data_IF_375207209819
#
_entry.id   IF_375207209819
#
_cell.length_a   1.000
_cell.length_b   1.000
_cell.length_c   1.000
_cell.angle_alpha   90.00
_cell.angle_beta   90.00
_cell.angle_gamma   90.00
#
_symmetry.space_group_name_H-M   'P 1'
#
loop_
_entity.id
_entity.type
_entity.pdbx_description
1 polymer ?
#
# COMPACT_ATOMS: atom_id res chain seq x y z
N UNK A 1 7.00 -7.68 18.89
CA UNK A 1 6.34 -6.48 17.84
C UNK A 1 5.95 -7.20 17.01
N UNK A 2 4.27 -6.85 16.48
CA UNK A 2 4.13 -7.33 15.61
C UNK A 2 4.36 -6.99 14.06
N UNK A 3 4.15 -7.62 13.12
CA UNK A 3 4.62 -7.74 11.82
C UNK A 3 4.59 -6.33 11.21
N UNK A 4 3.31 -5.42 11.49
CA UNK A 4 3.31 -3.87 11.05
C UNK A 4 4.19 -3.13 11.42
N UNK A 5 3.98 -3.10 12.95
CA UNK A 5 5.33 -2.76 13.65
C UNK A 5 6.86 -2.72 12.72
N UNK A 6 7.22 -3.84 12.82
CA UNK A 6 8.73 -4.17 11.78
C UNK A 6 8.66 -4.20 10.97
N UNK A 7 7.53 -3.91 10.03
CA UNK A 7 7.69 -3.19 8.44
C UNK A 7 7.85 -1.59 8.89
N UNK A 8 6.83 -0.75 9.76
CA UNK A 8 7.51 0.19 9.88
C UNK A 8 8.78 0.48 10.48
N UNK A 9 9.17 0.24 11.18
CA UNK A 9 10.52 0.14 11.52
C UNK A 9 11.88 -0.05 10.40
N UNK A 10 11.49 -1.13 9.74
CA UNK A 10 12.58 -1.55 8.60
C UNK A 10 12.48 -0.24 7.54
N UNK A 11 11.10 0.23 6.94
CA UNK A 11 11.20 1.31 6.49
C UNK A 11 11.96 3.03 6.77
N UNK A 12 11.91 2.98 7.91
CA UNK A 12 12.19 4.12 8.44
C UNK A 12 13.85 3.85 8.40
N UNK A 13 14.58 2.88 8.88
CA UNK A 13 15.53 2.35 8.20
C UNK A 13 16.27 2.51 6.99
N UNK A 14 15.75 1.75 6.25
CA UNK A 14 15.97 1.61 4.83
C UNK A 14 15.65 2.65 3.69
N UNK A 15 14.68 3.27 4.06
CA UNK A 15 13.87 4.46 3.02
C UNK A 15 13.52 5.99 4.09
N UNK A 16 14.22 6.09 4.88
CA UNK A 16 13.80 7.52 5.99
C UNK A 16 13.30 8.85 5.23
N UNK A 17 12.27 9.01 5.67
CA UNK A 17 11.49 10.41 4.82
C UNK A 17 10.97 10.18 3.53
N UNK A 18 10.85 8.42 3.17
CA UNK A 18 9.84 8.10 2.00
C UNK A 18 9.46 6.97 1.85
N UNK A 19 8.65 6.99 3.12
CA UNK A 19 7.53 6.26 3.38
C UNK A 19 6.17 6.52 4.27
N UNK A 20 5.15 6.16 3.91
CA UNK A 20 4.02 6.57 4.62
C UNK A 20 3.10 5.42 5.12
N UNK A 21 2.32 5.63 5.91
CA UNK A 21 0.97 4.38 6.24
C UNK A 21 -0.26 4.92 5.89
N UNK A 22 -0.72 4.86 4.93
CA UNK A 22 -2.14 5.05 4.23
C UNK A 22 -3.14 3.88 4.40
N UNK A 23 -4.21 3.93 4.03
CA UNK A 23 -5.53 2.94 3.80
C UNK A 23 -4.99 2.71 2.48
N UNK A 24 -5.23 0.94 2.15
CA UNK A 24 -5.03 0.60 0.66
C UNK A 24 -6.39 -0.24 0.49
N UNK A 25 -6.62 0.00 -0.34
CA UNK A 25 -7.64 -1.24 -1.12
C UNK A 25 -7.34 -2.78 -0.19
N UNK A 26 -7.97 -3.62 -0.15
CA UNK A 26 -7.93 -5.08 0.60
C UNK A 26 -7.56 -5.82 -0.79
N UNK A 27 -6.30 -6.59 -0.66
CA UNK A 27 -5.59 -7.83 -1.43
C UNK A 27 -5.75 -8.96 -0.85
N UNK A 28 -5.10 -9.29 -1.24
CA UNK A 28 -4.22 -11.15 -0.99
C UNK A 28 -4.32 -10.58 0.96
N UNK A 29 -3.89 -10.06 1.17
CA UNK A 29 -3.48 -9.67 2.72
C UNK A 29 -4.88 -9.90 3.53
N UNK A 30 -5.90 -9.64 2.97
CA UNK A 30 -7.28 -9.53 3.65
C UNK A 30 -7.86 -11.04 3.69
N UNK A 31 -6.79 -12.12 2.99
CA UNK A 31 -7.27 -13.66 3.42
C UNK A 31 -7.00 -13.72 4.56
N UNK A 32 -6.13 -14.14 4.68
CA UNK A 32 -4.57 -13.83 5.77
C UNK A 32 -5.22 -13.35 7.06
N UNK A 33 -5.50 -12.05 7.15
CA UNK A 33 -5.48 -11.48 8.14
C UNK A 33 -7.32 -11.90 8.69
N UNK A 34 -8.00 -12.61 7.99
CA UNK A 34 -9.62 -12.94 8.46
C UNK A 34 -8.58 -14.27 8.90
N UNK A 35 -8.12 -15.22 8.84
CA UNK A 35 -7.36 -16.37 9.24
C UNK A 35 -6.70 -16.16 10.44
N UNK A 36 -6.46 -14.75 10.71
CA UNK A 36 -5.64 -14.55 11.96
C UNK A 36 -4.28 -14.40 11.58
N UNK A 37 -3.77 -14.80 10.85
CA UNK A 37 -2.37 -14.87 10.15
C UNK A 37 -2.24 -13.40 9.78
N UNK A 38 -0.73 -13.04 10.32
CA UNK A 38 0.04 -11.33 9.89
C UNK A 38 0.16 -11.32 9.07
N UNK A 39 -0.44 -10.19 8.46
CA UNK A 39 -0.35 -9.80 7.08
C UNK A 39 0.12 -8.31 6.57
N UNK A 40 0.45 -8.04 6.08
CA UNK A 40 0.83 -6.48 5.51
C UNK A 40 0.78 -6.27 4.20
N UNK A 41 0.45 -4.90 3.83
CA UNK A 41 0.35 -4.33 2.24
C UNK A 41 1.78 -4.01 2.07
N UNK A 42 2.43 -3.62 1.39
CA UNK A 42 3.63 -2.91 0.87
C UNK A 42 3.90 -2.61 -0.17
N UNK A 43 3.30 -1.04 -0.99
CA UNK A 43 3.47 -0.65 -2.44
C UNK A 43 4.26 0.81 -2.22
N UNK A 44 4.34 0.39 -3.99
CA UNK A 44 5.36 1.84 -4.32
C UNK A 44 4.70 2.55 -4.53
N UNK A 45 4.63 4.15 -4.81
CA UNK A 45 4.00 5.02 -5.16
C UNK A 45 4.69 5.78 -5.67
N UNK A 46 4.88 6.75 -6.87
CA UNK A 46 5.37 8.06 -7.55
C UNK A 46 4.58 9.27 -5.85
N UNK A 47 6.24 9.41 -5.14
CA UNK A 47 5.62 10.63 -4.24
C UNK A 47 4.61 11.29 -4.01
N UNK A 48 4.27 11.99 -5.59
CA UNK A 48 3.47 12.80 -5.72
C UNK A 48 1.96 12.24 -5.33
N UNK A 49 1.97 11.06 -6.04
CA UNK A 49 0.07 10.37 -6.20
C UNK A 49 -0.02 10.27 -4.47
N UNK A 50 1.05 9.95 -4.05
CA UNK A 50 1.15 9.34 -2.53
C UNK A 50 0.74 10.88 -1.71
N UNK A 51 1.69 11.79 -1.60
CA UNK A 51 1.04 13.21 -1.27
C UNK A 51 -0.32 13.69 -1.54
N UNK A 52 -0.47 13.32 -2.59
CA UNK A 52 -1.88 13.97 -3.10
C UNK A 52 -3.28 12.91 -2.68
N UNK A 53 -3.33 11.81 -2.30
CA UNK A 53 -3.57 10.56 -1.63
C UNK A 53 -3.54 11.15 -0.02
N UNK A 54 -2.81 11.65 0.24
CA UNK A 54 -2.84 11.88 1.79
C UNK A 54 -3.62 13.17 2.13
N UNK A 55 -3.59 13.98 0.92
CA UNK A 55 -4.34 15.38 1.40
C UNK A 55 -5.60 14.72 0.94
N UNK A 56 -5.77 14.37 0.30
CA UNK A 56 -7.78 13.77 -0.16
C UNK A 56 -8.28 13.09 1.11
N UNK A 57 -7.45 11.87 2.02
CA UNK A 57 -8.12 11.18 2.84
C UNK A 57 -7.93 12.61 4.32
N UNK A 58 -7.16 13.41 4.52
CA UNK A 58 -7.57 14.61 5.68
C UNK A 58 -8.88 15.40 4.69
N UNK A 59 -9.31 15.39 3.40
CA UNK A 59 -10.50 17.04 3.20
C UNK A 59 -11.68 15.82 2.90
N UNK A 60 -11.42 14.83 2.99
CA UNK A 60 -12.64 13.35 2.87
C UNK A 60 -12.76 12.31 3.60
N UNK A 61 -13.43 12.60 5.08
CA UNK A 61 -13.41 11.26 5.88
C UNK A 61 -13.95 10.34 5.47
N UNK A 62 -14.82 10.19 4.08
CA UNK A 62 -15.50 9.13 3.41
C UNK A 62 -14.92 8.40 2.78
N UNK A 63 -13.43 8.98 2.65
CA UNK A 63 -12.73 8.06 1.18
C UNK A 63 -11.78 7.11 2.00
N UNK A 64 -11.44 7.26 3.32
CA UNK A 64 -10.83 6.03 4.50
C UNK A 64 -11.85 4.87 4.20
N UNK A 65 -12.98 5.16 4.97
CA UNK A 65 -14.48 4.06 4.98
C UNK A 65 -14.80 3.14 3.59
N UNK A 66 -14.70 4.17 2.44
CA UNK A 66 -15.08 3.48 1.16
C UNK A 66 -13.39 2.70 0.73
N UNK A 67 -12.37 2.90 0.86
CA UNK A 67 -11.02 2.45 0.60
C UNK A 67 -11.25 0.76 1.17
N UNK A 68 -11.76 1.23 2.26
CA UNK A 68 -11.53 -0.09 3.63
C UNK A 68 -12.55 -1.03 3.18
N UNK A 69 -13.53 -0.20 2.75
CA UNK A 69 -15.27 -1.64 2.86
C UNK A 69 -15.61 -1.49 1.85
N UNK A 70 -14.86 -2.50 0.67
CA UNK A 70 -15.34 -3.17 -0.41
C UNK A 70 -16.96 -3.52 -0.61
N UNK A 71 -17.79 -3.75 0.55
CA UNK A 71 -19.02 -4.24 0.49
C UNK A 71 -19.92 -3.29 -0.10
N UNK A 72 -19.98 -1.67 0.42
CA UNK A 72 -20.29 -0.75 0.10
C UNK A 72 -20.60 0.08 -1.08
N UNK A 73 -20.23 -0.74 -2.01
CA UNK A 73 -20.65 -0.52 -3.81
C UNK A 73 -19.48 0.35 -4.37
N UNK A 74 -19.39 0.48 -6.09
CA UNK A 74 -18.25 1.38 -6.04
C UNK A 74 -18.88 2.97 -6.17
N UNK A 75 -18.29 3.73 -5.12
CA UNK A 75 -18.58 5.10 -5.50
C UNK A 75 -17.21 5.43 -6.26
N UNK A 76 -18.08 5.76 -7.73
CA UNK A 76 -17.03 6.17 -8.64
C UNK A 76 -16.57 7.76 -8.31
N UNK A 77 -17.13 8.44 -7.70
CA UNK A 77 -16.48 9.97 -7.54
C UNK A 77 -15.29 10.17 -6.57
N UNK A 78 -14.93 8.25 -5.51
CA UNK A 78 -14.31 8.56 -4.40
C UNK A 78 -13.27 7.82 -5.18
N UNK A 79 -13.18 6.98 -5.96
CA UNK A 79 -12.43 6.05 -7.02
C UNK A 79 -10.96 7.35 -7.30
N UNK A 80 -11.99 8.06 -7.80
CA UNK A 80 -11.09 9.25 -8.98
C UNK A 80 -10.10 9.49 -7.81
N UNK A 81 -10.16 9.60 -6.74
CA UNK A 81 -8.83 10.50 -5.54
C UNK A 81 -8.24 9.46 -5.12
N UNK A 82 -8.33 8.10 -5.84
CA UNK A 82 -7.15 7.18 -5.15
C UNK A 82 -5.55 7.55 -6.10
N UNK A 83 -4.78 7.02 -5.78
CA UNK A 83 -3.23 7.53 -6.72
C UNK A 83 -3.63 6.65 -8.07
N UNK A 84 -3.13 7.37 -9.15
CA UNK A 84 -3.34 6.74 -10.66
C UNK A 84 -3.16 5.23 -10.69
N UNK A 85 -2.24 4.91 -10.14
CA UNK A 85 -1.45 3.72 -9.79
C UNK A 85 -2.07 2.84 -9.11
N UNK A 86 -3.05 2.91 -8.41
CA UNK A 86 -3.87 1.66 -7.62
C UNK A 86 -5.58 2.14 -9.09
N UNK A 87 -5.43 3.08 -9.65
CA UNK A 87 -6.62 3.01 -10.19
C UNK A 87 -6.36 2.41 -11.84
N UNK A 88 -5.20 1.92 -11.88
CA UNK A 88 -5.22 0.83 -13.17
C UNK A 88 -5.08 -0.59 -12.61
N UNK A 89 -5.13 -0.66 -11.48
CA UNK A 89 -5.34 -2.42 -11.44
C UNK A 89 -6.75 -3.06 -11.84
N UNK A 90 -6.30 -4.14 -12.51
CA UNK A 90 -7.32 -4.56 -13.28
C UNK A 90 -8.29 -4.04 -14.33
N UNK A 91 -7.46 -3.03 -15.08
CA UNK A 91 -7.37 -2.58 -16.47
C UNK A 91 -6.23 -2.81 -17.31
N UNK A 92 -6.69 -2.33 -18.44
CA UNK A 92 -5.83 -2.65 -19.61
C UNK A 92 -4.35 -1.80 -19.26
N UNK A 93 -4.18 -0.64 -18.60
CA UNK A 93 -2.85 -0.06 -17.98
C UNK A 93 -1.94 -0.87 -17.07
N UNK A 94 -2.76 -1.73 -16.42
CA UNK A 94 -2.24 -2.94 -16.07
C UNK A 94 -1.16 -3.89 -16.22
N UNK A 95 -0.24 -2.86 -16.65
CA UNK A 95 0.82 -4.01 -17.70
C UNK A 95 2.26 -4.08 -17.89
N UNK A 96 3.45 -4.95 -17.99
CA UNK A 96 4.24 -4.19 -17.84
C UNK A 96 4.74 -2.91 -18.37
N UNK A 97 4.57 -2.07 -19.22
CA UNK A 97 5.05 -0.53 -19.69
C UNK A 97 4.98 0.13 -18.83
N UNK A 98 3.81 -0.15 -17.74
CA UNK A 98 3.56 0.98 -16.58
C UNK A 98 4.41 0.56 -15.51
N UNK A 99 4.81 -0.07 -15.00
CA UNK A 99 6.19 -0.05 -14.42
C UNK A 99 7.32 0.31 -14.54
N UNK A 100 8.37 0.40 -13.44
CA UNK A 100 9.29 1.12 -13.46
C UNK A 100 10.94 -0.03 -12.66
N UNK A 101 11.84 0.30 -13.33
CA UNK A 101 13.03 -0.65 -12.57
C UNK A 101 13.45 -0.36 -11.28
N UNK A 102 13.65 1.14 -10.81
CA UNK A 102 13.60 1.48 -9.45
C UNK A 102 12.44 1.05 -8.72
N UNK A 103 11.74 0.70 -8.86
CA UNK A 103 10.30 0.51 -8.39
C UNK A 103 10.30 -0.76 -7.42
N UNK A 104 11.12 -2.10 -8.46
CA UNK A 104 11.40 -3.48 -8.42
C UNK A 104 12.80 -3.21 -7.89
N UNK A 105 13.42 -2.52 -7.81
CA UNK A 105 14.98 -2.67 -7.18
C UNK A 105 14.72 -2.44 -5.01
N UNK A 106 13.84 -1.07 -5.00
CA UNK A 106 13.51 -0.93 -3.99
C UNK A 106 12.46 -1.76 -3.22
N UNK A 107 11.53 -2.62 -3.98
CA UNK A 107 10.82 -3.68 -3.25
C UNK A 107 11.52 -4.58 -3.12
N UNK A 108 12.36 -4.92 -3.88
CA UNK A 108 13.25 -6.25 -3.63
C UNK A 108 14.00 -6.35 -2.41
N UNK A 109 14.71 -5.44 -2.38
CA UNK A 109 15.72 -4.66 -1.45
C UNK A 109 14.74 -4.65 0.10
N UNK A 110 13.48 -4.27 -0.06
CA UNK A 110 12.28 -4.50 1.12
C UNK A 110 12.39 -5.88 1.42
N UNK A 111 11.62 -6.39 0.62
CA UNK A 111 11.32 -8.04 0.89
C UNK A 111 12.45 -8.56 1.15
N UNK A 112 13.94 -8.74 0.72
CA UNK A 112 14.90 -9.84 0.94
C UNK A 112 15.74 -9.23 2.79
N UNK A 113 15.18 -8.13 2.89
CA UNK A 113 15.53 -7.33 4.53
C UNK A 113 14.04 -8.06 5.49
N UNK A 114 12.99 -7.79 4.98
CA UNK A 114 11.93 -8.83 5.75
C UNK A 114 12.31 -10.20 5.92
N UNK A 115 12.30 -10.62 4.88
CA UNK A 115 12.83 -12.03 4.74
C UNK A 115 13.67 -12.34 5.57
N UNK A 116 14.61 -11.69 5.90
CA UNK A 116 16.39 -12.11 6.86
C UNK A 116 16.08 -11.83 8.06
N UNK A 117 15.06 -10.93 8.47
CA UNK A 117 14.92 -10.85 9.49
C UNK A 117 14.96 -11.54 10.78
N UNK A 118 15.73 -11.96 11.39
CA UNK A 118 15.87 -13.16 12.76
C UNK A 118 14.98 -12.72 13.94
N UNK A 119 14.87 -11.90 13.75
CA UNK A 119 13.37 -11.48 15.39
C UNK A 119 12.77 -12.26 15.64
N UNK A 120 12.57 -13.18 16.62
CA UNK A 120 11.17 -13.77 16.99
C UNK A 120 9.82 -13.15 16.72
N UNK A 121 8.91 -13.21 16.17
CA UNK A 121 7.80 -13.05 16.19
C UNK A 121 7.48 -13.15 17.38
#
# INVERSE_FOLDING_TARGET
MDLYKRSKFLLQQSCPGHWISLPAPYSDNASFLACGIPAVAITILPGEEASQYAMELLKNPRLEASVLNRASGEDSDLRKLLPLTWQLFHTKGDNSESLTESAFVIMNNILYTLANLKTPV
#
